data_IF_726847189522
#
_entry.id   IF_726847189522
#
_cell.length_a   1.000
_cell.length_b   1.000
_cell.length_c   1.000
_cell.angle_alpha   90.00
_cell.angle_beta   90.00
_cell.angle_gamma   90.00
#
_symmetry.space_group_name_H-M   'P 1'
#
loop_
_entity.id
_entity.type
_entity.pdbx_description
1 polymer ?
#
# COMPACT_ATOMS: atom_id res chain seq x y z
N UNK A 1 20.95 -5.36 21.61
CA UNK A 1 20.60 -6.94 21.23
C UNK A 1 18.95 -6.81 20.37
N UNK A 2 19.01 -7.13 19.65
CA UNK A 2 17.85 -7.41 18.71
C UNK A 2 16.65 -8.49 19.57
N UNK A 3 14.98 -7.85 19.37
CA UNK A 3 14.46 -8.81 19.89
C UNK A 3 14.17 -10.47 19.18
N UNK A 4 14.63 -11.08 19.77
CA UNK A 4 14.27 -12.65 19.47
C UNK A 4 12.97 -13.43 18.58
N UNK A 5 11.73 -12.52 18.93
CA UNK A 5 10.63 -12.21 18.02
C UNK A 5 11.02 -12.18 16.72
N UNK A 6 11.47 -11.17 16.10
CA UNK A 6 11.81 -10.97 14.70
C UNK A 6 13.08 -12.23 14.11
N UNK A 7 13.94 -12.47 14.96
CA UNK A 7 15.14 -13.48 14.48
C UNK A 7 14.85 -14.45 13.19
N UNK A 8 13.72 -15.00 13.29
CA UNK A 8 13.24 -15.80 12.02
C UNK A 8 12.89 -15.31 11.29
N UNK A 9 12.17 -13.91 11.28
CA UNK A 9 11.84 -13.41 9.73
C UNK A 9 12.34 -13.51 8.64
N UNK A 10 12.21 -14.46 7.81
CA UNK A 10 12.58 -14.24 6.35
C UNK A 10 13.05 -13.04 5.59
N UNK A 11 14.16 -12.62 4.93
CA UNK A 11 13.93 -11.67 3.83
C UNK A 11 12.77 -11.14 2.94
N UNK A 12 12.41 -10.27 2.74
CA UNK A 12 11.34 -9.86 2.59
C UNK A 12 11.50 -10.45 0.77
N UNK A 13 10.14 -10.93 -0.05
CA UNK A 13 10.33 -12.11 -1.20
C UNK A 13 10.64 -11.27 -2.48
N UNK A 14 10.37 -9.87 -2.70
CA UNK A 14 11.06 -9.13 -3.50
C UNK A 14 12.61 -9.35 -3.57
N UNK A 15 12.85 -9.00 -2.34
CA UNK A 15 14.50 -8.61 -2.17
C UNK A 15 15.36 -10.18 -2.63
N UNK A 16 14.59 -11.44 -2.09
CA UNK A 16 15.15 -12.40 -2.52
C UNK A 16 15.21 -12.70 -4.03
N UNK A 17 13.87 -12.37 -4.34
CA UNK A 17 13.69 -12.65 -5.62
C UNK A 17 14.60 -12.05 -6.69
N UNK A 18 14.85 -10.81 -6.30
CA UNK A 18 16.13 -9.77 -7.00
C UNK A 18 17.49 -10.39 -6.89
N UNK A 19 17.87 -11.11 -5.36
CA UNK A 19 19.02 -11.65 -5.72
C UNK A 19 18.80 -12.64 -6.24
N UNK A 20 18.04 -13.53 -6.47
CA UNK A 20 18.14 -14.86 -7.35
C UNK A 20 17.99 -14.62 -9.00
N UNK A 21 17.71 -13.77 -9.36
CA UNK A 21 17.65 -12.96 -10.52
C UNK A 21 19.10 -12.11 -11.17
N UNK A 22 19.56 -11.51 -10.23
CA UNK A 22 20.49 -10.58 -10.39
C UNK A 22 21.79 -11.15 -11.41
N UNK A 23 22.27 -12.68 -11.34
CA UNK A 23 23.31 -12.99 -12.27
C UNK A 23 22.55 -13.15 -13.96
N UNK A 24 21.10 -12.92 -14.16
CA UNK A 24 20.58 -13.12 -14.87
C UNK A 24 20.74 -11.89 -16.20
N UNK A 25 21.71 -11.92 -17.01
CA UNK A 25 21.46 -10.93 -18.57
C UNK A 25 20.45 -11.52 -19.51
N UNK A 26 19.34 -10.01 -19.83
CA UNK A 26 18.83 -10.05 -20.79
C UNK A 26 19.16 -9.10 -21.78
N UNK A 27 19.48 -9.08 -23.12
CA UNK A 27 19.25 -8.10 -24.33
C UNK A 27 18.03 -7.17 -24.35
N UNK A 28 17.10 -7.39 -23.38
CA UNK A 28 14.89 -7.21 -23.39
C UNK A 28 14.98 -6.50 -22.19
N UNK A 29 14.19 -5.30 -22.74
CA UNK A 29 13.73 -4.56 -21.42
C UNK A 29 12.49 -5.54 -20.44
N UNK A 30 13.06 -5.34 -18.93
CA UNK A 30 12.37 -6.32 -18.26
C UNK A 30 10.78 -5.92 -17.67
N UNK A 31 9.84 -6.96 -17.94
CA UNK A 31 8.55 -6.83 -17.61
C UNK A 31 8.24 -7.47 -16.04
N UNK A 32 8.25 -6.34 -14.86
CA UNK A 32 8.14 -7.07 -13.80
C UNK A 32 6.79 -7.06 -13.69
N UNK A 33 6.37 -8.53 -13.43
CA UNK A 33 4.85 -8.94 -12.80
C UNK A 33 5.41 -9.54 -11.61
N UNK A 34 6.17 -9.03 -10.87
CA UNK A 34 6.40 -9.85 -9.48
C UNK A 34 6.10 -9.15 -8.47
N UNK A 35 5.76 -7.65 -8.68
CA UNK A 35 5.27 -7.00 -7.54
C UNK A 35 4.04 -6.86 -7.86
N UNK A 36 2.62 -7.23 -6.40
CA UNK A 36 1.66 -6.66 -6.60
C UNK A 36 0.74 -5.40 -6.44
N UNK A 37 1.84 -4.54 -6.23
CA UNK A 37 1.12 -2.94 -6.54
C UNK A 37 0.76 -2.56 -7.73
N UNK A 38 -0.38 -1.94 -7.59
CA UNK A 38 -1.22 -1.19 -8.69
C UNK A 38 -0.18 -0.23 -8.77
N UNK A 39 0.27 -0.04 -10.18
CA UNK A 39 0.52 1.16 -10.79
C UNK A 39 -0.42 2.11 -11.84
N UNK A 40 -1.89 1.77 -11.87
CA UNK A 40 -2.46 2.92 -11.95
C UNK A 40 -2.72 4.05 -11.59
N UNK A 41 -3.10 5.22 -12.03
CA UNK A 41 -3.32 6.40 -11.63
C UNK A 41 -4.48 6.24 -10.59
N UNK A 42 -4.46 7.17 -9.55
CA UNK A 42 -5.58 7.36 -9.16
C UNK A 42 -6.56 8.01 -9.35
N UNK A 43 -7.55 7.93 -9.62
CA UNK A 43 -9.02 8.55 -9.98
C UNK A 43 -8.82 10.53 -9.83
N UNK A 44 -8.97 11.12 -10.63
CA UNK A 44 -8.27 12.70 -10.08
C UNK A 44 -9.52 13.31 -8.99
N UNK A 45 -10.64 12.80 -8.69
CA UNK A 45 -11.03 13.10 -7.86
C UNK A 45 -10.75 13.30 -6.35
N UNK A 46 -10.00 12.08 -6.12
CA UNK A 46 -9.08 11.50 -4.50
C UNK A 46 -8.68 12.76 -4.43
N UNK A 47 -7.52 13.13 -5.11
CA UNK A 47 -6.38 14.26 -4.89
C UNK A 47 -7.39 15.53 -4.42
N UNK A 48 -8.33 15.92 -5.15
CA UNK A 48 -9.23 16.93 -5.35
C UNK A 48 -9.68 16.55 -3.56
N UNK A 49 -10.38 16.07 -3.61
CA UNK A 49 -11.26 15.81 -1.75
C UNK A 49 -10.30 16.12 -0.72
N UNK A 50 -8.95 15.36 -1.12
CA UNK A 50 -7.90 15.44 0.13
C UNK A 50 -7.53 16.85 0.30
N UNK A 51 -7.10 17.79 -0.96
CA UNK A 51 -7.14 18.90 -1.23
C UNK A 51 -7.91 20.13 -0.35
N UNK A 52 -9.19 19.69 -0.51
CA UNK A 52 -10.09 20.37 0.23
C UNK A 52 -10.14 20.05 1.54
N UNK A 53 -9.96 18.75 1.80
CA UNK A 53 -10.46 18.69 3.04
C UNK A 53 -8.85 18.37 4.01
N UNK A 54 -7.95 19.43 3.66
CA UNK A 54 -6.42 19.17 4.31
C UNK A 54 -6.52 20.29 5.60
N UNK A 55 -7.33 20.80 6.02
CA UNK A 55 -7.44 21.76 7.55
C UNK A 55 -7.41 20.55 8.31
N UNK A 56 -8.83 19.49 7.73
CA UNK A 56 -8.47 18.29 8.95
C UNK A 56 -7.33 17.61 9.39
N UNK A 57 -6.33 17.22 8.87
CA UNK A 57 -5.19 16.81 9.02
C UNK A 57 -4.45 17.12 10.06
N UNK A 58 -5.17 18.37 10.78
CA UNK A 58 -4.18 18.95 12.16
C UNK A 58 -4.80 18.68 13.30
N UNK A 59 -5.47 17.82 13.17
CA UNK A 59 -5.89 17.10 14.32
C UNK A 59 -5.74 15.23 14.66
N UNK A 60 -5.67 14.67 15.92
CA UNK A 60 -6.10 13.93 16.44
C UNK A 60 -7.07 12.92 15.76
N UNK A 61 -7.25 11.92 14.92
CA UNK A 61 -8.81 11.16 14.69
C UNK A 61 -8.88 10.34 16.07
N UNK A 62 -10.05 9.91 15.59
CA UNK A 62 -10.69 9.06 16.55
C UNK A 62 -9.69 7.98 15.98
N UNK A 63 -9.69 6.44 17.12
CA UNK A 63 -9.23 5.06 16.84
C UNK A 63 -9.80 4.16 16.14
N UNK A 64 -11.38 4.34 15.99
CA UNK A 64 -12.43 3.85 15.49
C UNK A 64 -12.12 4.50 13.69
N UNK A 65 -11.62 5.70 13.54
CA UNK A 65 -12.43 5.90 12.46
C UNK A 65 -13.53 7.15 12.92
N UNK A 66 -13.95 8.03 11.30
CA UNK A 66 -14.56 8.87 11.70
C UNK A 66 -16.17 8.11 11.64
N UNK A 67 -16.99 8.72 12.11
CA UNK A 67 -18.59 7.89 11.82
C UNK A 67 -18.83 7.94 10.57
N UNK A 68 -18.65 8.82 9.52
CA UNK A 68 -18.81 9.00 7.94
C UNK A 68 -18.02 7.61 7.43
N UNK A 69 -16.88 7.48 8.03
CA UNK A 69 -16.00 6.78 6.89
C UNK A 69 -16.72 5.04 7.18
N UNK A 70 -16.71 4.84 9.02
CA UNK A 70 -17.27 3.74 9.25
C UNK A 70 -18.88 3.41 8.37
N UNK A 71 -19.53 4.43 8.27
CA UNK A 71 -21.13 4.66 7.92
C UNK A 71 -20.37 4.21 6.15
N UNK A 72 -19.70 4.69 5.33
CA UNK A 72 -19.49 4.59 4.15
C UNK A 72 -18.66 3.15 4.05
N UNK A 73 -17.68 2.66 4.26
CA UNK A 73 -17.49 1.43 4.31
C UNK A 73 -18.76 0.19 4.35
N UNK A 74 -19.31 0.20 5.41
CA UNK A 74 -20.79 -0.52 5.49
C UNK A 74 -22.01 -0.45 4.33
N UNK A 75 -21.92 0.91 4.19
CA UNK A 75 -22.80 1.18 2.74
C UNK A 75 -22.28 0.55 1.79
N UNK A 76 -20.71 0.39 1.33
CA UNK A 76 -19.96 -0.05 0.24
C UNK A 76 -20.26 -1.74 0.42
N UNK A 77 -20.03 -2.44 1.33
CA UNK A 77 -20.04 -3.82 1.60
C UNK A 77 -21.60 -4.17 1.36
N UNK A 78 -22.55 -3.41 1.78
CA UNK A 78 -23.90 -3.70 1.63
C UNK A 78 -24.43 -3.85 -0.03
N UNK A 79 -23.41 -3.12 -0.98
CA UNK A 79 -23.73 -2.65 -2.09
C UNK A 79 -22.82 -3.84 -3.09
N UNK A 80 -22.02 -4.42 -2.44
CA UNK A 80 -21.09 -5.01 -3.51
C UNK A 80 -20.69 -6.40 -2.61
#
# INVERSE_FOLDING_TARGET
>A
MFPERFSNLPAYPFARLRNLLDPIQSEHVALTMTIGEPTHAFPSWIIDIIAQNAVGFNSYPPNEGSPELRGAICDWVKRR
#
